data_IF_589969086777
#
_entry.id   IF_589969086777
#
_cell.length_a   1.000
_cell.length_b   1.000
_cell.length_c   1.000
_cell.angle_alpha   90.00
_cell.angle_beta   90.00
_cell.angle_gamma   90.00
#
_symmetry.space_group_name_H-M   'P 1'
#
loop_
_entity.id
_entity.type
_entity.pdbx_description
1 polymer ?
#
# COMPACT_ATOMS: atom_id res chain seq x y z
N UNK A 1 -23.08 -7.02 14.05
CA UNK A 1 -21.62 -8.14 13.41
C UNK A 1 -22.23 -9.41 12.78
N UNK A 2 -22.07 -9.56 11.54
CA UNK A 2 -22.48 -10.02 10.33
C UNK A 2 -21.28 -11.67 10.72
N UNK A 3 -21.74 -12.72 10.63
CA UNK A 3 -21.08 -13.72 11.08
C UNK A 3 -20.56 -14.87 10.40
N UNK A 4 -18.58 -13.55 10.11
CA UNK A 4 -18.06 -14.47 9.22
C UNK A 4 -17.07 -15.35 10.24
N UNK A 5 -16.54 -16.35 9.94
CA UNK A 5 -15.97 -17.73 10.08
C UNK A 5 -14.37 -17.00 10.34
N UNK A 6 -14.40 -16.68 11.24
CA UNK A 6 -13.04 -15.63 11.47
C UNK A 6 -11.73 -16.67 11.46
N UNK A 7 -12.00 -18.01 11.69
CA UNK A 7 -10.43 -18.97 11.60
C UNK A 7 -10.59 -19.28 10.49
N UNK A 8 -11.57 -19.48 9.44
CA UNK A 8 -11.56 -19.54 8.05
C UNK A 8 -10.94 -18.47 7.22
N UNK A 9 -11.13 -17.38 7.62
CA UNK A 9 -10.69 -16.18 6.93
C UNK A 9 -8.78 -15.93 7.41
N UNK A 10 -8.63 -15.98 9.00
CA UNK A 10 -7.34 -15.99 9.55
C UNK A 10 -6.79 -17.06 8.64
N UNK A 11 -6.88 -18.46 8.43
CA UNK A 11 -6.44 -19.55 7.77
C UNK A 11 -6.15 -19.01 5.96
N UNK A 12 -7.15 -19.18 5.25
CA UNK A 12 -6.93 -18.33 3.91
C UNK A 12 -6.00 -17.43 3.83
N UNK A 13 -6.55 -16.09 4.37
CA UNK A 13 -5.25 -15.02 4.68
C UNK A 13 -4.24 -15.15 4.63
N UNK A 14 -3.61 -15.61 5.58
CA UNK A 14 -2.03 -16.37 6.03
C UNK A 14 -1.52 -17.50 4.59
N UNK A 15 -2.36 -17.88 4.21
CA UNK A 15 -1.76 -19.24 3.12
C UNK A 15 -1.85 -17.82 1.68
N UNK A 16 -2.56 -17.25 1.53
CA UNK A 16 -2.70 -16.48 0.49
C UNK A 16 -1.19 -14.90 0.80
N UNK A 17 -0.86 -14.57 1.83
CA UNK A 17 -0.28 -13.40 2.69
C UNK A 17 1.40 -14.14 2.72
N UNK A 18 1.59 -15.43 2.58
CA UNK A 18 3.00 -16.29 2.50
C UNK A 18 3.99 -15.72 1.72
N UNK A 19 5.05 -15.59 2.68
CA UNK A 19 6.19 -14.56 1.74
C UNK A 19 6.29 -13.62 1.78
N UNK A 20 5.08 -12.87 2.49
CA UNK A 20 4.74 -11.19 2.67
C UNK A 20 4.73 -11.06 4.16
N UNK A 21 5.52 -11.57 5.06
CA UNK A 21 5.47 -11.73 6.67
C UNK A 21 6.13 -9.91 7.07
N UNK A 22 5.82 -9.28 8.31
CA UNK A 22 5.90 -8.05 8.48
C UNK A 22 5.37 -6.67 7.58
N UNK A 23 4.62 -7.08 6.19
CA UNK A 23 3.95 -6.20 5.46
C UNK A 23 2.68 -6.11 5.98
N UNK A 24 2.06 -5.00 6.20
CA UNK A 24 1.00 -4.79 6.59
C UNK A 24 -0.30 -4.83 4.93
N UNK A 25 -0.61 -5.70 5.05
CA UNK A 25 -1.83 -5.74 4.08
C UNK A 25 -3.14 -5.74 4.17
N UNK A 26 -3.71 -5.18 3.43
CA UNK A 26 -5.33 -4.57 3.61
C UNK A 26 -5.93 -6.19 2.64
N UNK A 27 -7.03 -6.27 3.71
CA UNK A 27 -7.86 -7.42 3.19
C UNK A 27 -9.13 -6.60 3.24
N UNK A 28 -10.18 -6.47 1.83
CA UNK A 28 -11.57 -6.37 1.62
C UNK A 28 -12.13 -7.47 1.87
N UNK A 29 -13.02 -7.86 2.76
CA UNK A 29 -13.82 -9.20 3.03
C UNK A 29 -15.38 -8.37 2.48
N UNK A 30 -15.82 -9.23 1.71
CA UNK A 30 -17.06 -9.34 1.12
C UNK A 30 -18.06 -9.98 2.01
N UNK A 31 -19.40 -10.12 2.47
CA UNK A 31 -20.26 -11.20 3.45
C UNK A 31 -21.36 -11.21 2.95
N UNK A 32 -21.57 -12.28 2.59
CA UNK A 32 -23.04 -12.71 1.81
C UNK A 32 -23.78 -12.96 2.23
N UNK A 33 -25.69 -12.81 2.38
CA UNK A 33 -26.38 -13.04 3.13
C UNK A 33 -26.33 -14.60 3.90
N UNK A 34 -25.83 -15.66 3.39
CA UNK A 34 -25.60 -17.09 3.60
C UNK A 34 -24.57 -17.13 4.44
N UNK A 35 -23.97 -15.82 5.17
CA UNK A 35 -23.00 -16.07 5.88
C UNK A 35 -21.35 -16.38 5.23
N UNK A 36 -21.59 -16.64 4.22
CA UNK A 36 -20.08 -17.04 3.07
C UNK A 36 -19.76 -15.88 3.02
N UNK A 37 -18.45 -15.83 2.49
CA UNK A 37 -17.57 -14.39 2.20
C UNK A 37 -16.63 -14.77 1.46
N UNK A 38 -16.12 -13.67 0.81
CA UNK A 38 -14.52 -13.62 -0.04
C UNK A 38 -14.08 -12.39 0.71
N UNK A 39 -12.66 -12.38 0.05
CA UNK A 39 -11.85 -11.59 0.45
C UNK A 39 -11.25 -10.87 -0.64
N UNK A 40 -10.18 -9.92 -0.94
CA UNK A 40 -9.08 -9.36 -1.51
C UNK A 40 -8.05 -8.87 -0.78
N UNK A 41 -6.88 -9.32 -1.35
CA UNK A 41 -5.80 -9.00 -0.48
C UNK A 41 -4.89 -7.93 -1.19
N UNK A 42 -5.25 -6.91 -0.87
CA UNK A 42 -4.40 -5.52 -1.69
C UNK A 42 -2.92 -5.40 -1.39
N UNK A 43 -2.53 -4.93 -1.96
CA UNK A 43 -0.90 -4.69 -1.76
C UNK A 43 -0.81 -3.67 -0.58
N UNK A 44 0.35 -3.34 -0.38
CA UNK A 44 1.00 -2.85 1.17
C UNK A 44 0.25 -1.40 1.12
N UNK A 45 -0.06 -0.21 1.92
CA UNK A 45 -0.27 0.97 1.56
C UNK A 45 1.11 1.83 0.98
N UNK A 46 0.56 2.60 0.11
CA UNK A 46 1.56 3.76 -0.34
C UNK A 46 2.92 3.79 0.63
N UNK A 47 1.88 4.70 1.77
CA UNK A 47 2.94 5.14 2.58
C UNK A 47 3.63 4.05 3.26
N UNK A 48 3.22 2.79 3.38
CA UNK A 48 4.78 1.82 3.72
C UNK A 48 5.80 1.34 3.19
N UNK A 49 5.17 1.64 1.38
CA UNK A 49 6.06 1.26 0.06
C UNK A 49 7.20 2.38 0.14
N UNK A 50 6.86 3.34 0.24
CA UNK A 50 7.83 4.78 0.25
C UNK A 50 8.68 5.01 1.31
N UNK A 51 7.99 4.33 2.19
CA UNK A 51 8.65 4.34 3.68
C UNK A 51 10.15 3.45 3.63
N UNK A 52 9.86 2.01 3.20
CA UNK A 52 10.62 1.34 2.53
C UNK A 52 11.87 1.45 1.71
N UNK A 53 11.32 2.15 0.75
CA UNK A 53 12.11 2.91 -0.22
C UNK A 53 12.89 3.83 0.58
N UNK A 54 12.94 4.58 1.09
CA UNK A 54 13.55 5.71 1.95
C UNK A 54 14.31 5.27 3.06
N UNK A 55 14.45 4.02 3.44
CA UNK A 55 14.83 3.36 4.41
C UNK A 55 14.17 3.54 6.11
N UNK A 56 13.56 4.17 6.08
CA UNK A 56 12.77 5.19 7.11
C UNK A 56 11.95 4.43 8.18
N UNK A 57 12.34 4.61 9.60
CA UNK A 57 10.35 3.65 9.96
C UNK A 57 9.14 5.09 10.51
N UNK A 58 10.01 6.44 10.33
CA UNK A 58 8.77 7.43 10.74
C UNK A 58 9.10 8.44 9.51
N UNK A 59 7.79 8.78 8.77
CA UNK A 59 7.57 10.38 8.23
C UNK A 59 7.25 11.30 8.38
N UNK A 60 7.71 12.84 7.94
CA UNK A 60 7.50 13.42 8.33
C UNK A 60 6.15 14.00 9.71
N UNK A 61 5.61 14.33 10.80
CA UNK A 61 5.22 14.64 10.93
C UNK A 61 4.83 15.84 10.68
N UNK A 62 5.42 17.36 10.56
CA UNK A 62 5.19 18.51 10.12
C UNK A 62 5.89 18.57 8.61
N UNK A 63 5.48 18.18 8.02
CA UNK A 63 5.45 18.69 6.64
C UNK A 63 4.45 20.21 5.94
N UNK A 64 5.31 20.83 5.59
CA UNK A 64 6.31 20.80 4.44
C UNK A 64 7.50 21.41 5.39
N UNK A 65 7.45 21.88 6.77
CA UNK A 65 8.70 22.27 7.11
C UNK A 65 10.12 21.05 7.59
N UNK A 66 9.76 19.77 7.68
CA UNK A 66 10.43 18.48 7.68
C UNK A 66 10.66 17.57 7.04
N UNK A 67 11.49 17.78 6.40
CA UNK A 67 11.80 16.28 5.13
C UNK A 67 12.37 15.43 5.77
N UNK A 68 11.71 14.08 5.06
CA UNK A 68 11.46 12.55 5.55
C UNK A 68 12.23 12.15 5.35
N UNK A 69 13.06 12.38 3.86
CA UNK A 69 13.87 11.54 2.96
C UNK A 69 13.88 11.57 1.24
N UNK A 70 14.14 10.61 0.19
CA UNK A 70 14.31 10.90 -0.62
C UNK A 70 13.86 9.53 -1.33
N UNK A 71 12.72 9.88 -2.64
CA UNK A 71 12.98 8.81 -3.75
C UNK A 71 13.04 9.10 -4.60
N UNK A 72 13.51 8.33 -6.02
CA UNK A 72 13.93 8.54 -6.83
C UNK A 72 12.81 7.71 -8.12
N UNK A 73 12.48 8.70 -9.22
CA UNK A 73 11.39 8.50 -10.12
C UNK A 73 11.14 7.27 -10.29
N UNK A 74 12.41 6.44 -10.67
CA UNK A 74 12.26 5.02 -10.58
C UNK A 74 12.06 3.96 -9.75
N UNK A 75 12.07 4.11 -8.24
CA UNK A 75 11.31 3.88 -7.13
C UNK A 75 9.96 4.20 -6.96
N UNK A 76 9.50 5.24 -7.19
CA UNK A 76 8.04 6.01 -7.76
C UNK A 76 7.26 4.85 -8.94
N UNK A 77 8.29 4.14 -9.94
CA UNK A 77 7.61 3.95 -10.95
C UNK A 77 7.27 2.54 -10.60
N UNK A 78 8.46 2.10 -10.10
CA UNK A 78 8.13 0.18 -9.49
C UNK A 78 7.00 0.07 -8.10
N UNK A 79 6.97 1.51 -7.50
CA UNK A 79 5.49 1.23 -6.39
C UNK A 79 4.11 1.20 -7.70
N UNK A 80 4.65 2.19 -8.10
CA UNK A 80 3.04 2.18 -9.20
C UNK A 80 2.57 1.51 -9.81
N UNK A 81 3.89 0.45 -10.31
CA UNK A 81 3.74 -0.90 -10.77
C UNK A 81 3.07 -2.14 -10.06
N UNK A 82 3.43 -2.51 -8.76
CA UNK A 82 3.15 -2.75 -7.49
C UNK A 82 1.61 -3.05 -7.35
N UNK A 83 1.32 -1.12 -7.62
CA UNK A 83 -0.05 -0.58 -6.80
C UNK A 83 -1.40 -0.59 -8.06
N UNK A 84 -0.52 -0.69 -9.12
CA UNK A 84 -1.72 -0.63 -10.45
C UNK A 84 -3.00 -1.06 -10.27
N UNK A 85 -3.08 -2.16 -10.01
CA UNK A 85 -4.39 -3.48 -9.81
C UNK A 85 -4.95 -2.72 -8.53
N UNK A 86 -4.53 -1.80 -7.11
CA UNK A 86 -4.94 -1.29 -6.62
C UNK A 86 -5.88 -0.10 -6.68
N UNK A 87 -5.30 0.79 -7.62
CA UNK A 87 -5.08 2.55 -7.96
C UNK A 87 -6.23 2.25 -8.92
N UNK A 88 -7.02 3.22 -9.06
CA UNK A 88 -8.66 4.05 -9.51
C UNK A 88 -7.36 4.34 -10.69
N UNK A 89 -5.76 4.05 -11.13
CA UNK A 89 -5.13 5.05 -12.11
C UNK A 89 -5.35 4.60 -13.54
N UNK A 90 -5.92 5.81 -14.93
CA UNK A 90 -5.63 4.77 -16.16
C UNK A 90 -4.67 4.13 -17.01
N UNK A 91 -3.58 4.23 -16.60
CA UNK A 91 -2.31 4.46 -16.69
C UNK A 91 -0.88 4.91 -15.92
N UNK A 92 0.43 4.05 -15.84
CA UNK A 92 1.42 4.33 -15.25
C UNK A 92 1.32 5.42 -14.75
N UNK A 93 1.61 6.19 -15.63
CA UNK A 93 2.10 7.64 -15.57
C UNK A 93 0.98 8.32 -14.27
N UNK A 94 0.05 8.47 -14.58
CA UNK A 94 -1.33 8.61 -13.78
C UNK A 94 -1.32 8.30 -11.80
N UNK A 95 -0.42 6.62 -12.33
CA UNK A 95 0.13 6.15 -10.81
C UNK A 95 1.21 6.51 -9.96
N UNK A 96 2.08 6.51 -10.86
CA UNK A 96 2.93 7.43 -10.65
C UNK A 96 3.08 8.89 -9.77
N UNK A 97 1.85 9.70 -10.86
CA UNK A 97 1.65 11.00 -10.50
C UNK A 97 1.02 11.16 -8.75
N UNK A 98 -0.01 9.88 -8.89
CA UNK A 98 -0.70 9.74 -7.15
C UNK A 98 0.37 8.98 -6.63
N UNK A 99 1.51 7.94 -6.32
CA UNK A 99 2.66 8.07 -5.38
C UNK A 99 3.25 9.24 -5.15
N UNK A 100 3.46 10.07 -6.26
CA UNK A 100 4.74 11.49 -5.51
C UNK A 100 4.01 12.24 -5.25
N UNK A 101 2.37 12.26 -4.94
CA UNK A 101 1.44 13.09 -3.94
C UNK A 101 1.95 12.77 -2.57
N UNK A 102 1.53 11.15 -2.91
CA UNK A 102 2.11 10.77 -0.90
C UNK A 102 3.25 10.94 -0.68
N UNK A 103 4.00 10.76 -1.65
CA UNK A 103 5.54 11.07 -1.06
C UNK A 103 5.32 12.20 -0.59
N UNK A 104 4.93 13.38 -1.70
CA UNK A 104 5.10 15.06 -1.10
C UNK A 104 4.16 15.29 0.33
N UNK A 105 3.23 14.66 0.67
CA UNK A 105 2.38 14.96 2.02
C UNK A 105 3.56 14.46 3.09
N UNK A 106 3.94 13.22 2.84
CA UNK A 106 4.71 12.59 3.92
C UNK A 106 6.50 13.12 3.70
N UNK A 107 6.15 14.53 3.30
CA UNK A 107 7.84 14.94 3.43
C UNK A 107 8.76 14.54 2.66
N UNK A 108 8.49 13.29 1.81
CA UNK A 108 9.27 13.18 0.60
C UNK A 108 9.54 13.38 -0.38
N UNK A 109 10.75 13.77 -0.88
CA UNK A 109 11.46 14.72 -1.73
C UNK A 109 11.25 13.10 -2.80
N UNK A 110 10.92 13.85 -4.58
CA UNK A 110 10.81 12.67 -5.34
C UNK A 110 11.74 13.04 -6.27
N UNK A 111 12.67 12.84 -6.59
CA UNK A 111 14.29 13.19 -7.32
C UNK A 111 14.21 12.73 -8.74
N UNK A 112 14.85 13.30 -9.97
CA UNK A 112 15.74 12.68 -10.85
C UNK A 112 16.56 11.83 -10.47
N UNK A 113 16.48 10.37 -11.13
CA UNK A 113 17.30 8.72 -10.57
C UNK A 113 16.68 8.03 -11.94
#
# INVERSE_FOLDING_TARGET
QHGVNIMEFCKKFNEETKGREGLVLPAVITVYEDRSFTFIVKSPPVSILLKQACGIAKASGNTPREKAGQVTKTQVADIAKQKLQDLNAHDLEAACRMIAGTARSMGIDVVEG
#
